data_IF_692104985274
#
_entry.id   IF_692104985274
#
_cell.length_a   1.000
_cell.length_b   1.000
_cell.length_c   1.000
_cell.angle_alpha   90.00
_cell.angle_beta   90.00
_cell.angle_gamma   90.00
#
_symmetry.space_group_name_H-M   'P 1'
#
loop_
_entity.id
_entity.type
_entity.pdbx_description
1 polymer ?
#
# COMPACT_ATOMS: atom_id res chain seq x y z
N UNK A 1 11.19 -19.13 8.60
CA UNK A 1 10.78 -18.27 7.57
C UNK A 1 10.41 -19.64 7.14
N UNK A 2 8.84 -19.32 5.92
CA UNK A 2 8.48 -20.37 4.95
C UNK A 2 9.53 -19.87 3.94
N UNK A 3 9.20 -20.52 3.16
CA UNK A 3 9.85 -20.42 1.09
C UNK A 3 8.71 -19.52 0.95
N UNK A 4 6.69 -20.24 1.03
CA UNK A 4 5.81 -20.16 0.74
C UNK A 4 5.04 -19.49 1.38
N UNK A 5 4.96 -19.31 2.27
CA UNK A 5 4.20 -18.72 3.33
C UNK A 5 4.51 -17.82 4.45
N UNK A 6 5.04 -16.49 3.96
CA UNK A 6 5.31 -15.93 4.37
C UNK A 6 4.81 -15.13 5.75
N UNK A 7 5.55 -15.35 7.45
CA UNK A 7 4.04 -14.88 8.59
C UNK A 7 4.83 -14.13 9.06
N UNK A 8 4.85 -13.09 10.62
CA UNK A 8 5.60 -12.55 11.52
C UNK A 8 6.60 -11.91 10.90
N UNK A 9 7.62 -12.56 11.75
CA UNK A 9 8.99 -11.94 11.33
C UNK A 9 9.28 -12.02 9.70
N UNK A 10 8.84 -12.54 9.02
CA UNK A 10 9.38 -12.93 7.78
C UNK A 10 8.59 -11.30 6.38
N UNK A 11 7.65 -11.01 7.09
CA UNK A 11 7.30 -9.69 6.72
C UNK A 11 8.05 -8.82 6.82
N UNK A 12 8.00 -7.87 6.18
CA UNK A 12 8.71 -6.45 6.43
C UNK A 12 7.99 -5.55 6.61
N UNK A 13 7.85 -5.19 8.33
CA UNK A 13 7.07 -4.22 8.81
C UNK A 13 7.54 -3.26 8.89
N UNK A 14 7.04 -2.04 8.29
CA UNK A 14 7.45 -0.12 8.44
C UNK A 14 6.06 0.39 8.46
N UNK A 15 6.37 1.65 9.58
CA UNK A 15 5.48 2.45 9.67
C UNK A 15 6.19 3.60 8.41
N UNK A 16 4.99 3.93 7.20
CA UNK A 16 5.53 4.30 5.79
C UNK A 16 5.07 6.06 6.10
N UNK A 17 4.08 6.48 6.84
CA UNK A 17 3.66 7.83 7.26
C UNK A 17 3.44 7.66 8.88
N UNK A 18 2.84 8.40 9.88
CA UNK A 18 2.05 8.56 10.81
C UNK A 18 0.92 8.13 10.96
N UNK A 19 0.75 7.04 11.52
CA UNK A 19 -0.91 6.36 11.31
C UNK A 19 -1.54 5.35 10.31
N UNK A 20 0.51 5.16 9.50
CA UNK A 20 0.18 3.82 8.35
C UNK A 20 1.26 3.35 8.23
N UNK A 21 0.79 1.86 8.63
CA UNK A 21 1.87 0.60 8.44
C UNK A 21 1.54 -0.35 7.69
N UNK A 22 2.78 -0.89 6.60
CA UNK A 22 3.31 -1.68 5.66
C UNK A 22 3.52 -2.52 6.66
N UNK A 23 2.91 -4.16 5.58
CA UNK A 23 3.63 -5.09 6.27
C UNK A 23 3.95 -6.17 4.60
N UNK A 24 4.86 -6.32 4.34
CA UNK A 24 5.41 -6.32 2.85
C UNK A 24 6.07 -8.09 2.89
N UNK A 25 5.87 -8.75 1.96
CA UNK A 25 6.13 -10.21 1.89
C UNK A 25 7.04 -10.02 -0.07
N UNK A 26 8.05 -9.58 0.15
CA UNK A 26 8.59 -9.86 -1.31
C UNK A 26 8.50 -11.29 -1.86
N UNK A 27 8.69 -11.14 -3.52
CA UNK A 27 8.45 -12.26 -4.18
C UNK A 27 10.35 -11.99 -4.47
N UNK A 28 10.17 -12.72 -6.34
CA UNK A 28 11.27 -12.48 -7.20
C UNK A 28 11.44 -11.33 -8.04
N UNK A 29 10.02 -11.01 -8.47
CA UNK A 29 9.99 -9.46 -9.06
C UNK A 29 9.18 -9.02 -8.83
N UNK A 30 8.15 -9.04 -8.16
CA UNK A 30 6.60 -8.11 -7.69
C UNK A 30 6.96 -8.64 -5.78
N UNK A 31 6.47 -7.37 -5.22
CA UNK A 31 6.24 -8.00 -3.92
C UNK A 31 4.74 -7.48 -3.88
N UNK A 32 3.86 -7.81 -2.42
CA UNK A 32 2.63 -7.68 -2.29
C UNK A 32 3.00 -7.00 -0.52
N UNK A 33 2.26 -5.81 -0.27
CA UNK A 33 1.99 -4.69 0.88
C UNK A 33 0.69 -5.11 1.15
N UNK A 34 0.52 -5.41 2.88
CA UNK A 34 -1.04 -5.08 3.59
C UNK A 34 -0.49 -3.48 4.21
N UNK A 35 -1.04 -2.67 3.60
CA UNK A 35 -1.19 -1.39 4.18
C UNK A 35 -2.43 -0.81 4.92
N UNK A 36 -2.11 -0.80 6.17
CA UNK A 36 -3.02 -0.70 7.18
C UNK A 36 -2.96 0.86 7.58
N UNK A 37 -3.98 1.61 7.79
CA UNK A 37 -4.17 3.01 8.23
C UNK A 37 -5.34 3.10 8.89
N UNK A 38 -4.66 3.69 10.17
CA UNK A 38 -5.52 4.85 11.45
C UNK A 38 -6.62 5.76 10.68
N UNK A 39 -7.30 6.21 11.57
CA UNK A 39 -8.27 7.36 10.76
C UNK A 39 -7.68 8.61 11.02
N UNK A 40 -7.45 9.09 9.62
CA UNK A 40 -6.58 10.23 9.88
C UNK A 40 -5.51 9.99 9.01
N UNK A 41 -4.88 9.04 8.91
CA UNK A 41 -3.51 8.45 8.30
C UNK A 41 -3.08 8.77 7.43
N UNK A 42 -1.99 9.23 6.86
CA UNK A 42 -1.87 9.90 5.47
C UNK A 42 -0.33 9.28 4.72
N UNK A 43 -0.95 8.77 3.94
CA UNK A 43 0.50 8.65 2.88
C UNK A 43 0.34 9.94 1.96
N UNK A 44 1.74 10.79 2.40
CA UNK A 44 1.44 12.16 1.60
C UNK A 44 1.65 12.00 0.39
N UNK A 45 1.41 12.83 -0.54
CA UNK A 45 1.52 12.73 -1.95
C UNK A 45 3.03 12.63 -2.38
N UNK A 46 3.14 11.49 -2.72
CA UNK A 46 4.08 11.54 -3.51
C UNK A 46 4.47 10.37 -4.35
N UNK A 47 5.68 10.13 -5.77
CA UNK A 47 5.39 9.05 -6.78
C UNK A 47 7.24 8.37 -6.97
N UNK A 48 6.87 7.70 -7.43
CA UNK A 48 8.10 6.21 -8.13
C UNK A 48 8.12 5.62 -9.11
N UNK A 49 8.99 4.92 -9.45
CA UNK A 49 9.20 4.45 -11.16
C UNK A 49 8.19 2.74 -10.83
N UNK A 50 7.59 2.48 -9.94
CA UNK A 50 6.94 1.11 -9.70
C UNK A 50 5.93 1.07 -10.26
N UNK A 51 5.31 0.14 -11.04
CA UNK A 51 3.92 0.17 -11.23
C UNK A 51 3.43 -0.16 -9.77
N UNK A 52 1.97 0.37 -9.27
CA UNK A 52 1.03 -0.22 -8.30
C UNK A 52 -0.49 -0.53 -8.53
N UNK A 53 -0.80 -1.74 -8.75
CA UNK A 53 -2.29 -1.94 -7.98
C UNK A 53 -3.10 -2.17 -6.73
N UNK A 54 -3.57 -1.79 -6.59
CA UNK A 54 -4.22 -2.88 -5.27
C UNK A 54 -5.88 -2.72 -5.32
N UNK A 55 -6.38 -3.33 -4.41
CA UNK A 55 -7.77 -3.20 -3.57
C UNK A 55 -7.28 -3.07 -2.27
N UNK A 56 -8.73 -2.43 -2.09
CA UNK A 56 -9.32 -2.08 -0.70
C UNK A 56 -10.55 -3.08 0.11
N UNK A 57 -9.53 -3.97 1.25
CA UNK A 57 -10.36 -5.29 1.46
C UNK A 57 -10.80 -4.85 3.12
N UNK A 58 -10.46 -3.71 3.46
CA UNK A 58 -11.45 -3.29 4.39
C UNK A 58 -11.55 -1.72 4.99
N UNK A 59 -12.45 -1.15 5.59
CA UNK A 59 -12.55 0.04 5.69
C UNK A 59 -12.95 1.23 4.66
N UNK A 60 -12.30 2.31 4.82
CA UNK A 60 -12.53 3.52 3.37
C UNK A 60 -11.19 4.23 3.80
N UNK A 61 -11.03 4.43 2.50
CA UNK A 61 -9.66 5.33 1.73
C UNK A 61 -10.10 6.53 0.62
N UNK A 62 -9.04 7.54 0.86
CA UNK A 62 -9.58 8.67 0.07
C UNK A 62 -8.34 8.63 -1.13
N UNK A 63 -8.45 8.39 -2.00
CA UNK A 63 -7.16 8.55 -2.99
C UNK A 63 -7.60 9.54 -4.06
N UNK A 64 -6.03 9.62 -4.21
CA UNK A 64 -5.83 10.98 -5.11
C UNK A 64 -4.56 10.65 -5.89
N UNK A 65 -5.08 10.10 -7.20
CA UNK A 65 -4.07 9.69 -8.30
C UNK A 65 -4.21 10.67 -9.78
N UNK A 66 -3.01 11.09 -10.10
CA UNK A 66 -3.38 11.97 -11.10
C UNK A 66 -4.22 13.02 -10.47
N UNK A 67 -5.01 13.55 -11.69
CA UNK A 67 -6.28 14.49 -11.60
C UNK A 67 -7.32 13.68 -11.02
N UNK A 68 -7.87 12.77 -10.52
CA UNK A 68 -8.72 12.11 -10.48
C UNK A 68 -8.92 11.92 -8.55
N UNK A 69 -10.20 12.09 -7.55
CA UNK A 69 -10.07 11.64 -6.58
C UNK A 69 -11.42 10.99 -6.03
N UNK A 70 -11.13 9.90 -5.56
CA UNK A 70 -12.09 8.91 -5.33
C UNK A 70 -11.89 8.53 -3.70
N UNK A 71 -13.44 8.00 -3.32
CA UNK A 71 -13.10 7.14 -1.99
C UNK A 71 -13.78 6.30 -2.24
N UNK A 72 -12.85 4.85 -1.80
CA UNK A 72 -12.38 3.64 -2.04
C UNK A 72 -13.03 2.79 -0.86
N UNK A 73 -13.83 1.95 -1.03
CA UNK A 73 -14.28 0.84 -0.11
C UNK A 73 -14.03 -0.58 -0.01
N UNK A 74 -14.37 -1.28 0.55
CA UNK A 74 -13.74 -3.09 0.19
C UNK A 74 -14.77 -3.56 -1.40
N UNK A 75 -13.75 -4.43 -1.73
CA UNK A 75 -13.89 -4.66 -3.35
C UNK A 75 -13.57 -3.65 -4.37
N UNK A 76 -13.32 -2.05 -3.77
CA UNK A 76 -12.71 -1.72 -5.04
C UNK A 76 -11.22 -1.56 -5.05
N UNK A 77 -11.28 -1.31 -6.81
CA UNK A 77 -9.81 -1.63 -6.85
C UNK A 77 -8.91 -0.12 -7.48
N UNK A 78 -7.74 -0.15 -7.32
CA UNK A 78 -7.07 1.49 -8.11
C UNK A 78 -5.97 0.61 -8.73
N UNK A 79 -5.26 1.14 -9.75
CA UNK A 79 -3.91 1.52 -10.33
C UNK A 79 -3.61 2.72 -10.50
N UNK A 80 -1.71 2.71 -10.63
CA UNK A 80 -0.91 3.70 -10.18
C UNK A 80 0.38 3.80 -11.39
N UNK A 81 0.47 3.91 -12.64
CA UNK A 81 1.40 3.87 -13.54
C UNK A 81 2.33 4.46 -12.71
N UNK A 82 3.67 4.00 -12.99
CA UNK A 82 5.28 4.57 -12.11
C UNK A 82 5.43 6.12 -13.03
N UNK A 83 5.62 6.79 -11.80
CA UNK A 83 6.12 8.22 -12.12
C UNK A 83 4.44 9.04 -11.72
N UNK A 84 3.12 8.21 -11.86
CA UNK A 84 2.04 9.37 -11.86
C UNK A 84 2.11 9.54 -9.83
N UNK A 85 1.97 11.08 -9.79
CA UNK A 85 1.57 11.33 -8.37
C UNK A 85 0.12 10.92 -7.73
N UNK A 86 0.46 10.46 -6.18
CA UNK A 86 -0.81 10.20 -5.80
C UNK A 86 -0.65 10.26 -4.05
N UNK A 87 -1.64 10.41 -3.47
CA UNK A 87 -1.89 10.47 -2.25
C UNK A 87 -2.98 10.17 -1.65
N UNK A 88 -3.17 9.21 -0.58
CA UNK A 88 -3.85 8.51 0.41
C UNK A 88 -4.27 9.13 1.64
N UNK A 89 -5.38 9.26 2.08
CA UNK A 89 -5.87 9.40 3.62
C UNK A 89 -6.67 8.45 4.19
N UNK A 90 -6.67 7.42 5.36
CA UNK A 90 -7.66 6.75 5.56
C UNK A 90 -8.58 7.26 6.41
N UNK A 91 -9.99 6.83 5.88
CA UNK A 91 -11.34 7.56 6.43
C UNK A 91 -11.78 6.69 7.66
N UNK A 92 -11.15 5.42 7.84
CA UNK A 92 -11.91 4.99 9.27
C UNK A 92 -10.93 4.08 9.13
N UNK A 93 -11.03 3.60 11.06
CA UNK A 93 -9.63 2.94 11.69
C UNK A 93 -10.65 1.41 12.04
N UNK A 94 -9.72 0.07 11.54
CA UNK A 94 -8.66 0.08 10.41
C UNK A 94 -8.95 0.42 8.94
N UNK A 95 -8.80 1.05 8.16
CA UNK A 95 -8.47 0.50 6.68
C UNK A 95 -7.64 -0.11 6.30
N UNK A 96 -7.60 -1.11 5.48
CA UNK A 96 -6.60 -2.18 4.74
C UNK A 96 -6.44 -1.81 3.32
N UNK A 97 -5.96 -1.60 3.01
CA UNK A 97 -5.54 -1.95 1.32
C UNK A 97 -4.28 -3.12 1.15
N UNK A 98 -4.56 -4.14 -0.25
CA UNK A 98 -3.39 -4.85 -0.58
C UNK A 98 -3.00 -4.29 -1.68
N UNK A 99 -1.81 -4.02 -1.69
CA UNK A 99 -0.76 -3.07 -2.79
C UNK A 99 -0.06 -4.34 -3.33
N UNK A 100 0.11 -4.07 -4.77
CA UNK A 100 0.91 -5.03 -5.59
C UNK A 100 1.93 -4.21 -6.05
N UNK A 101 3.35 -4.24 -6.30
CA UNK A 101 4.18 -3.54 -7.04
C UNK A 101 5.31 -3.85 -8.02
N UNK A 102 5.31 -3.33 -9.32
CA UNK A 102 6.47 -4.30 -10.09
C UNK A 102 6.96 -3.18 -10.61
N UNK A 103 8.43 -2.78 -10.57
CA UNK A 103 9.58 -4.11 -10.06
C UNK A 103 9.12 -4.11 -8.36
N UNK A 104 10.42 -4.59 -7.29
CA UNK A 104 9.80 -4.67 -5.90
C UNK A 104 10.45 -2.84 -5.52
N UNK A 105 9.36 -2.88 -4.67
CA UNK A 105 9.98 -1.62 -4.52
C UNK A 105 10.81 -1.67 -3.26
N UNK A 106 12.20 -1.50 -2.93
CA UNK A 106 13.13 -1.54 -2.79
C UNK A 106 13.34 -1.06 -0.85
N UNK A 107 12.86 0.04 -1.10
CA UNK A 107 12.24 1.10 0.43
C UNK A 107 11.49 0.08 1.43
N UNK A 108 10.38 -0.66 0.46
CA UNK A 108 9.63 -1.16 1.43
C UNK A 108 10.74 -2.59 2.16
N UNK A 109 11.61 -3.42 1.17
CA UNK A 109 12.59 -4.23 1.52
C UNK A 109 13.48 -4.17 2.68
N UNK A 110 13.37 -2.82 3.43
CA UNK A 110 14.54 -2.24 4.44
C UNK A 110 13.93 -3.22 6.01
N UNK A 111 14.79 -3.85 6.84
CA UNK A 111 14.24 -3.98 8.02
C UNK A 111 14.59 -2.67 8.65
#
# INVERSE_FOLDING_TARGET
>A
MSRYFPDGDDLHTLELFPGVKAFTAPGEHIHISKVEFEHGGIVELHHHPHEQCGVMVKGRARFEIGDEVRELGPGDTYRIPGGIPHRVVGLEAPALAVDFFFPMRESYLKR
#
